data_IF_556377432732
#
_entry.id   IF_556377432732
#
_cell.length_a   1.000
_cell.length_b   1.000
_cell.length_c   1.000
_cell.angle_alpha   90.00
_cell.angle_beta   90.00
_cell.angle_gamma   90.00
#
_symmetry.space_group_name_H-M   'P 1'
#
loop_
_entity.id
_entity.type
_entity.pdbx_description
1 polymer ?
#
# COMPACT_ATOMS: atom_id res chain seq x y z
N UNK A 1 -3.92 1.60 26.51
CA UNK A 1 -2.94 0.65 26.43
C UNK A 1 -1.81 0.51 25.81
N UNK A 2 -0.97 1.38 26.65
CA UNK A 2 0.72 1.63 26.13
C UNK A 2 1.59 1.00 25.22
N UNK A 3 1.64 1.29 24.11
CA UNK A 3 3.18 0.62 23.58
C UNK A 3 4.16 0.35 24.22
N UNK A 4 4.58 -1.11 24.77
CA UNK A 4 5.64 -1.03 25.15
C UNK A 4 7.23 -0.50 24.07
N UNK A 5 8.12 0.42 24.74
CA UNK A 5 9.22 0.57 23.47
C UNK A 5 10.23 -0.14 22.68
N UNK A 6 9.99 -1.56 23.03
CA UNK A 6 10.64 -3.10 22.82
C UNK A 6 10.03 -3.26 21.52
N UNK A 7 8.41 -2.79 21.41
CA UNK A 7 7.61 -3.31 20.35
C UNK A 7 8.02 -2.35 19.17
N UNK A 8 8.00 -1.25 19.05
CA UNK A 8 8.20 -0.08 18.17
C UNK A 8 9.60 -0.30 17.45
N UNK A 9 10.70 -0.80 18.28
CA UNK A 9 11.75 -0.58 17.89
C UNK A 9 12.08 -1.93 16.92
N UNK A 10 11.68 -2.94 17.88
CA UNK A 10 11.38 -3.98 16.71
C UNK A 10 10.74 -3.89 15.57
N UNK A 11 9.33 -3.43 15.56
CA UNK A 11 8.73 -3.02 14.21
C UNK A 11 9.70 -2.07 13.11
N UNK A 12 10.22 -1.04 13.85
CA UNK A 12 11.01 -0.47 12.94
C UNK A 12 12.28 -1.00 12.08
N UNK A 13 13.14 -2.16 13.11
CA UNK A 13 13.74 -2.76 12.55
C UNK A 13 13.30 -3.72 11.64
N UNK A 14 12.40 -4.85 11.72
CA UNK A 14 11.21 -5.29 10.81
C UNK A 14 11.07 -4.98 9.91
N UNK A 15 10.58 -3.63 9.70
CA UNK A 15 10.07 -2.84 8.45
C UNK A 15 12.17 -2.64 7.46
N UNK A 16 12.95 -1.81 8.19
CA UNK A 16 14.46 -1.76 7.73
C UNK A 16 14.69 -3.09 6.76
N UNK A 17 14.62 -4.57 7.38
CA UNK A 17 15.17 -5.58 7.09
C UNK A 17 14.22 -6.07 6.03
N UNK A 18 12.97 -6.20 6.08
CA UNK A 18 12.01 -6.10 4.52
C UNK A 18 12.24 -4.82 3.58
N UNK A 19 12.88 -3.87 3.86
CA UNK A 19 12.85 -2.89 2.74
C UNK A 19 14.34 -2.90 2.10
N UNK A 20 15.28 -3.76 2.37
CA UNK A 20 16.61 -4.13 2.58
C UNK A 20 16.35 -5.42 1.07
N UNK A 21 15.83 -6.09 2.05
CA UNK A 21 15.85 -7.75 1.22
C UNK A 21 14.83 -7.93 0.18
N UNK A 22 13.57 -7.06 -0.12
CA UNK A 22 12.69 -7.14 -1.21
C UNK A 22 11.68 -5.68 -0.87
N UNK A 23 11.95 -4.62 -1.44
CA UNK A 23 11.23 -3.19 -0.98
C UNK A 23 9.85 -3.44 -1.79
N UNK A 24 9.39 -3.91 -2.61
CA UNK A 24 8.22 -4.69 -3.51
C UNK A 24 7.37 -4.86 -3.12
N UNK A 25 7.63 -6.18 -1.91
CA UNK A 25 7.03 -7.33 -1.31
C UNK A 25 6.68 -6.26 -0.31
N UNK A 26 7.41 -5.29 0.56
CA UNK A 26 7.40 -4.49 1.66
C UNK A 26 6.17 -3.48 1.47
N UNK A 27 6.32 -3.23 -0.06
CA UNK A 27 5.27 -1.92 0.06
C UNK A 27 3.89 -2.54 -0.52
N UNK A 28 3.80 -3.45 -0.73
CA UNK A 28 2.53 -4.49 -1.22
C UNK A 28 1.65 -5.05 0.03
N UNK A 29 2.59 -5.64 1.29
CA UNK A 29 2.46 -5.99 2.24
C UNK A 29 1.96 -4.31 2.59
N UNK A 30 2.25 -3.09 3.02
CA UNK A 30 1.87 -1.65 3.45
C UNK A 30 0.38 -1.91 3.00
N UNK A 31 0.53 -1.85 1.05
CA UNK A 31 -0.93 -1.19 0.73
C UNK A 31 -1.85 -2.15 1.23
N UNK A 32 -1.79 -3.58 1.88
CA UNK A 32 -2.69 -4.77 1.84
C UNK A 32 -3.27 -4.24 3.44
N UNK A 33 -2.38 -4.03 4.20
CA UNK A 33 -2.77 -3.49 5.72
C UNK A 33 -3.64 -2.26 5.64
N UNK A 34 -2.84 -1.33 4.86
CA UNK A 34 -3.49 -0.06 4.29
C UNK A 34 -5.12 -0.03 4.42
N UNK A 35 -5.35 -0.95 3.46
CA UNK A 35 -6.68 -1.75 2.85
C UNK A 35 -7.76 -2.29 3.82
N UNK A 36 -7.05 -3.28 4.88
CA UNK A 36 -7.44 -4.52 5.60
C UNK A 36 -7.56 -4.03 7.21
N UNK A 37 -7.70 -2.62 7.21
CA UNK A 37 -7.53 -1.76 8.66
C UNK A 37 -9.35 -1.15 8.99
N UNK A 38 -9.60 -1.55 10.09
CA UNK A 38 -11.09 -0.72 10.37
C UNK A 38 -10.85 0.85 9.27
N UNK A 39 -12.09 0.47 8.41
CA UNK A 39 -11.69 1.99 7.29
C UNK A 39 -10.26 1.55 6.74
N UNK A 40 -9.87 2.66 6.09
CA UNK A 40 -8.14 2.85 5.22
C UNK A 40 -7.74 3.63 5.77
N UNK A 41 -6.15 3.30 5.68
CA UNK A 41 -5.06 4.33 6.40
C UNK A 41 -4.78 4.75 5.11
N UNK A 42 -5.37 6.03 4.74
CA UNK A 42 -5.46 6.63 3.53
C UNK A 42 -3.80 7.12 3.43
N UNK A 43 -3.01 7.66 4.42
CA UNK A 43 -2.20 8.49 4.85
C UNK A 43 -1.28 6.99 3.74
N UNK A 44 -1.09 5.72 4.22
CA UNK A 44 -0.39 4.58 3.94
C UNK A 44 -0.71 4.26 2.57
N UNK A 45 -1.73 4.54 2.15
CA UNK A 45 -2.18 4.06 1.27
C UNK A 45 -1.54 5.08 -0.24
N UNK A 46 -1.74 6.55 -0.05
CA UNK A 46 -1.27 7.69 -0.67
C UNK A 46 0.16 7.46 -0.80
N UNK A 47 0.83 7.48 0.51
CA UNK A 47 2.13 7.42 0.95
C UNK A 47 3.34 6.65 -0.33
N UNK A 48 2.29 5.12 -0.34
CA UNK A 48 2.95 4.43 -1.39
C UNK A 48 2.41 4.35 -2.65
N UNK A 49 1.28 4.71 -3.19
CA UNK A 49 1.06 4.85 -4.33
C UNK A 49 1.98 5.85 -4.93
N UNK A 50 1.78 7.07 -4.67
CA UNK A 50 2.13 8.56 -5.16
C UNK A 50 4.08 8.07 -5.08
N UNK A 51 4.39 7.92 -4.03
CA UNK A 51 6.05 7.89 -4.25
C UNK A 51 6.75 6.74 -5.05
N UNK A 52 5.80 5.94 -5.60
CA UNK A 52 6.47 4.54 -6.56
C UNK A 52 5.79 4.48 -7.54
N UNK A 53 4.42 5.55 -7.97
CA UNK A 53 4.13 5.79 -9.36
C UNK A 53 5.00 5.68 -10.50
N UNK A 54 6.21 6.66 -10.13
CA UNK A 54 7.41 6.67 -11.52
C UNK A 54 8.01 5.30 -11.46
N UNK A 55 7.94 4.65 -10.39
CA UNK A 55 9.42 3.67 -10.22
C UNK A 55 8.85 2.36 -10.20
N UNK A 56 8.63 1.80 -9.63
CA UNK A 56 7.86 0.13 -9.57
C UNK A 56 6.65 0.19 -8.97
N UNK A 57 5.66 0.97 -9.23
CA UNK A 57 4.41 0.57 -8.90
C UNK A 57 3.90 -0.53 -9.27
N UNK A 58 4.14 -0.62 -10.89
CA UNK A 58 2.97 -2.11 -11.23
C UNK A 58 3.95 -3.32 -10.80
N UNK A 59 5.03 -3.03 -9.96
CA UNK A 59 5.59 -4.26 -9.93
C UNK A 59 4.94 -4.54 -8.56
N UNK A 60 4.61 -3.41 -8.08
CA UNK A 60 3.36 -3.53 -6.48
C UNK A 60 2.48 -4.40 -6.51
N UNK A 61 1.99 -3.59 -7.27
CA UNK A 61 0.94 -4.47 -7.74
C UNK A 61 0.79 -5.27 -7.75
N UNK A 62 1.50 -6.10 -9.08
CA UNK A 62 1.16 -7.55 -9.30
C UNK A 62 1.84 -8.63 -8.28
N UNK A 63 2.42 -7.96 -7.06
CA UNK A 63 2.72 -8.50 -5.98
C UNK A 63 1.81 -8.45 -5.05
N UNK A 64 1.16 -7.53 -4.69
CA UNK A 64 -0.70 -7.22 -4.20
C UNK A 64 -1.25 -8.66 -4.58
N UNK A 65 -1.30 -8.35 -6.22
CA UNK A 65 -2.46 -9.18 -6.69
C UNK A 65 -2.48 -10.70 -6.33
N UNK A 66 -1.18 -10.95 -6.54
CA UNK A 66 -0.22 -12.37 -6.52
C UNK A 66 -0.80 -13.08 -5.02
N UNK A 67 -0.90 -11.79 -3.80
CA UNK A 67 -0.80 -12.05 -2.55
C UNK A 67 -1.85 -12.03 -1.96
N UNK A 68 -3.13 -11.73 -2.63
CA UNK A 68 -4.54 -11.20 -2.03
C UNK A 68 -5.21 -11.75 -3.26
N UNK A 69 -5.32 -12.29 -4.14
CA UNK A 69 -6.20 -12.72 -5.65
C UNK A 69 -7.11 -11.81 -5.67
N UNK A 70 -6.93 -10.46 -5.73
CA UNK A 70 -7.54 -9.27 -5.44
C UNK A 70 -6.83 -7.83 -6.30
N UNK A 71 -7.27 -7.10 -7.48
CA UNK A 71 -6.46 -6.31 -7.75
C UNK A 71 -6.45 -4.99 -6.90
N UNK A 72 -5.50 -4.25 -6.71
CA UNK A 72 -5.29 -2.93 -6.01
C UNK A 72 -6.16 -2.05 -6.23
N UNK A 73 -6.83 -1.91 -7.74
CA UNK A 73 -7.56 -0.96 -7.97
C UNK A 73 -8.94 -1.54 -7.34
N UNK A 74 -9.03 -3.08 -7.72
CA UNK A 74 -10.51 -3.49 -7.22
C UNK A 74 -10.77 -3.13 -5.38
N UNK A 75 -9.83 -3.61 -4.94
CA UNK A 75 -9.58 -3.16 -3.17
C UNK A 75 -9.99 -1.87 -3.31
N UNK A 76 -9.06 -1.05 -3.80
CA UNK A 76 -9.34 0.55 -3.29
C UNK A 76 -10.37 1.14 -3.83
N UNK A 77 -11.39 0.27 -5.17
CA UNK A 77 -12.59 0.89 -5.17
C UNK A 77 -13.79 1.15 -4.23
N UNK A 78 -13.59 -0.30 -3.35
CA UNK A 78 -14.69 -0.37 -1.97
C UNK A 78 -14.28 0.65 -1.04
N UNK A 79 -12.82 0.98 -0.79
CA UNK A 79 -12.63 1.36 0.67
C UNK A 79 -12.13 3.24 0.41
N UNK A 80 -12.51 3.25 -1.23
CA UNK A 80 -11.97 4.93 -1.68
C UNK A 80 -13.40 5.08 -2.16
N UNK A 81 -13.29 6.94 -2.06
CA UNK A 81 -14.51 7.28 -2.99
C UNK A 81 -13.66 8.40 -3.61
N UNK A 82 -14.70 9.29 -5.25
CA UNK A 82 -15.06 10.80 -5.79
C UNK A 82 -13.20 10.92 -6.28
N UNK A 83 -12.66 11.96 -5.98
CA UNK A 83 -11.72 12.37 -6.53
C UNK A 83 -10.71 11.28 -5.95
N UNK A 84 -10.56 11.44 -4.74
CA UNK A 84 -9.34 10.50 -4.41
C UNK A 84 -9.24 9.61 -4.62
N UNK A 85 -10.33 8.38 -4.95
CA UNK A 85 -10.17 7.47 -5.74
C UNK A 85 -9.88 7.68 -7.55
N UNK A 86 -10.08 8.67 -7.96
CA UNK A 86 -10.01 8.67 -9.46
C UNK A 86 -8.92 9.26 -9.41
N UNK A 87 -8.19 9.93 -8.52
CA UNK A 87 -6.87 10.25 -8.43
C UNK A 87 -5.87 9.00 -8.30
N UNK A 88 -6.37 8.52 -7.64
CA UNK A 88 -5.48 7.03 -6.98
C UNK A 88 -5.32 6.14 -8.41
N UNK A 89 -6.49 5.61 -8.59
CA UNK A 89 -6.63 5.62 -10.12
C UNK A 89 -5.75 5.72 -11.35
N UNK A 90 -5.51 7.18 -11.32
CA UNK A 90 -4.79 7.59 -12.46
C UNK A 90 -3.31 7.03 -12.33
N UNK A 91 -2.73 7.06 -11.08
CA UNK A 91 -1.91 6.82 -11.08
C UNK A 91 -1.04 4.97 -10.82
N UNK A 92 -2.30 4.46 -10.66
CA UNK A 92 -2.41 2.98 -11.39
C UNK A 92 -2.34 2.82 -12.55
N UNK A 93 -2.46 3.67 -13.61
CA UNK A 93 -2.60 3.74 -14.86
C UNK A 93 -3.96 3.58 -15.76
N UNK A 94 -4.87 3.94 -14.88
CA UNK A 94 -6.84 3.37 -15.02
C UNK A 94 -7.08 4.98 -15.72
N UNK A 95 -6.45 6.22 -15.66
CA UNK A 95 -7.40 7.24 -15.89
C UNK A 95 -6.80 7.56 -17.46
N UNK A 96 -8.15 7.14 -17.86
CA UNK A 96 -8.50 7.84 -19.23
C UNK A 96 -9.67 7.73 -19.79
N UNK A 97 -10.60 8.76 -19.20
CA UNK A 97 -11.19 9.99 -20.22
C UNK A 97 -11.08 11.16 -19.79
#
# INVERSE_FOLDING_TARGET
>A
MLSHPTNEYLSALRAAIRCIKNPNRYYAKVLRNAINTAGTDEDALTRVIVTRAEKDLKKITELYHKRNNESLDQAMAKETSRDYKAFLLALLGHGGI
#
